data_IF_644275271800
#
_entry.id   IF_644275271800
#
_cell.length_a   1.000
_cell.length_b   1.000
_cell.length_c   1.000
_cell.angle_alpha   90.00
_cell.angle_beta   90.00
_cell.angle_gamma   90.00
#
_symmetry.space_group_name_H-M   'P 1'
#
loop_
_entity.id
_entity.type
_entity.pdbx_description
1 polymer ?
#
# COMPACT_ATOMS: atom_id res chain seq x y z
N UNK A 1 -15.95 37.75 57.21
CA UNK A 1 -15.15 36.78 56.18
C UNK A 1 -15.42 37.19 55.14
N UNK A 2 -14.26 37.47 54.39
CA UNK A 2 -14.46 37.63 52.70
C UNK A 2 -13.83 36.24 52.15
N UNK A 3 -14.33 36.19 51.04
CA UNK A 3 -13.53 35.18 50.28
C UNK A 3 -13.68 35.30 49.24
N UNK A 4 -13.00 35.88 48.11
CA UNK A 4 -12.59 36.42 47.37
C UNK A 4 -12.59 34.98 46.32
N UNK A 5 -13.35 35.22 44.84
CA UNK A 5 -13.69 34.13 43.51
C UNK A 5 -12.99 35.10 42.94
N UNK A 6 -12.11 34.67 42.17
CA UNK A 6 -11.64 35.09 40.82
C UNK A 6 -12.00 34.64 39.56
N UNK A 7 -12.45 34.98 38.64
CA UNK A 7 -12.48 34.64 37.54
C UNK A 7 -11.28 34.65 36.38
N UNK A 8 -10.75 33.81 35.93
CA UNK A 8 -9.97 34.03 35.23
C UNK A 8 -10.31 33.24 33.58
N UNK A 9 -10.55 34.82 32.83
CA UNK A 9 -11.27 34.16 31.26
C UNK A 9 -9.85 33.99 30.88
N UNK A 10 -10.58 32.89 30.13
CA UNK A 10 -9.56 32.17 29.09
C UNK A 10 -10.16 33.00 27.61
N UNK A 11 -9.69 32.94 27.02
CA UNK A 11 -9.90 33.54 25.62
C UNK A 11 -9.57 32.36 24.54
N UNK A 12 -9.62 31.46 24.72
CA UNK A 12 -9.73 30.55 23.39
C UNK A 12 -9.52 31.35 22.28
N UNK A 13 -8.82 31.79 21.58
CA UNK A 13 -8.72 32.11 19.74
C UNK A 13 -8.52 31.03 19.17
N UNK A 14 -9.82 30.31 18.43
CA UNK A 14 -9.64 29.13 17.80
C UNK A 14 -9.41 29.90 16.61
N UNK A 15 -7.86 29.43 16.12
CA UNK A 15 -7.74 29.73 14.17
C UNK A 15 -8.01 28.69 13.59
N UNK A 16 -8.89 27.89 13.16
CA UNK A 16 -9.18 27.01 12.77
C UNK A 16 -8.93 26.83 11.01
N UNK A 17 -7.52 26.56 10.29
CA UNK A 17 -7.27 26.81 9.25
C UNK A 17 -6.83 25.31 8.48
N UNK A 18 -8.43 25.08 7.95
CA UNK A 18 -8.44 23.75 7.27
C UNK A 18 -8.10 23.58 6.10
N UNK A 19 -6.35 23.77 6.10
CA UNK A 19 -6.47 23.38 4.59
C UNK A 19 -6.54 21.53 4.94
N UNK A 20 -7.29 20.65 4.00
CA UNK A 20 -7.07 19.29 3.90
C UNK A 20 -5.72 18.69 3.76
N UNK A 21 -5.16 18.31 4.83
CA UNK A 21 -4.08 17.70 4.45
C UNK A 21 -4.04 16.37 4.04
N UNK A 22 -3.24 16.61 2.74
CA UNK A 22 -3.85 14.65 2.11
C UNK A 22 -2.67 13.81 2.86
N UNK A 23 -3.29 13.42 4.25
CA UNK A 23 -2.32 12.52 4.78
C UNK A 23 -2.21 11.06 3.81
N UNK A 24 -0.94 11.02 3.54
CA UNK A 24 0.02 9.66 2.80
C UNK A 24 -0.99 8.34 3.34
N UNK A 25 -1.25 7.71 2.09
CA UNK A 25 -2.65 6.29 2.43
C UNK A 25 -1.47 5.55 3.36
N UNK A 26 -0.41 5.40 3.24
CA UNK A 26 0.76 5.25 3.88
C UNK A 26 1.86 5.50 5.20
N UNK A 27 0.31 6.37 6.53
CA UNK A 27 0.78 6.03 7.33
C UNK A 27 0.92 4.83 8.58
N UNK A 28 1.91 4.06 7.79
CA UNK A 28 1.92 2.77 8.48
C UNK A 28 1.88 2.68 10.06
N UNK A 29 0.28 2.19 10.68
CA UNK A 29 0.89 1.47 12.32
C UNK A 29 1.02 -0.12 11.87
N UNK A 30 2.11 -0.30 11.80
CA UNK A 30 2.57 -2.21 11.07
C UNK A 30 2.25 -2.81 12.92
N UNK A 31 1.10 -3.49 12.60
CA UNK A 31 0.69 -4.62 13.05
C UNK A 31 1.49 -6.11 12.60
N UNK A 32 2.91 -6.10 13.01
CA UNK A 32 3.18 -7.38 12.30
C UNK A 32 2.70 -8.76 12.75
N UNK A 33 1.92 -9.53 12.02
CA UNK A 33 1.59 -10.62 12.67
C UNK A 33 2.87 -11.75 11.89
N UNK A 34 2.99 -12.35 13.02
CA UNK A 34 3.88 -13.41 13.03
C UNK A 34 3.73 -14.39 11.91
N UNK A 35 4.72 -14.74 11.04
CA UNK A 35 5.08 -15.70 10.03
C UNK A 35 4.49 -17.10 10.62
N UNK A 36 3.94 -17.72 9.85
CA UNK A 36 3.62 -19.15 10.12
C UNK A 36 4.71 -19.69 9.61
N UNK A 37 5.68 -20.57 10.53
CA UNK A 37 6.40 -21.19 10.57
C UNK A 37 6.56 -22.61 9.69
N UNK A 38 5.52 -22.35 8.95
CA UNK A 38 5.32 -23.99 7.57
C UNK A 38 4.94 -23.31 6.25
N UNK A 39 5.70 -22.01 5.69
CA UNK A 39 5.80 -21.00 4.66
C UNK A 39 6.96 -21.02 4.07
N UNK A 40 7.47 -21.99 3.41
CA UNK A 40 8.67 -22.02 2.35
C UNK A 40 8.91 -20.62 2.27
N UNK A 41 8.26 -19.73 2.38
CA UNK A 41 8.64 -18.12 1.85
C UNK A 41 7.84 -17.57 3.14
N UNK A 42 8.47 -16.11 3.29
CA UNK A 42 7.48 -14.67 4.02
C UNK A 42 6.89 -14.27 3.25
N UNK A 43 6.20 -14.01 3.20
CA UNK A 43 5.07 -13.32 2.57
C UNK A 43 4.52 -12.00 3.38
N UNK A 44 4.98 -11.11 2.90
CA UNK A 44 4.46 -9.64 3.60
C UNK A 44 2.93 -9.80 3.60
N UNK A 45 2.24 -9.15 4.99
CA UNK A 45 1.07 -9.20 5.49
C UNK A 45 1.17 -7.31 6.01
N UNK A 46 0.46 -6.60 5.54
CA UNK A 46 0.43 -5.55 5.92
C UNK A 46 -1.68 -5.02 5.87
N UNK A 47 -1.81 -4.40 7.11
CA UNK A 47 -3.14 -4.09 7.39
C UNK A 47 -2.96 -2.60 7.43
N UNK A 48 -4.17 -1.93 6.77
CA UNK A 48 -4.07 -0.69 6.97
C UNK A 48 -5.78 0.04 6.83
N UNK A 49 -6.13 0.48 8.09
CA UNK A 49 -7.35 0.97 8.25
C UNK A 49 -7.06 2.43 8.10
N UNK A 50 -8.32 3.28 6.65
CA UNK A 50 -8.10 5.19 6.46
C UNK A 50 -9.83 5.38 6.20
N UNK A 51 -9.85 6.51 6.69
CA UNK A 51 -11.09 7.50 6.45
C UNK A 51 -11.71 7.41 5.28
N UNK A 52 -10.89 7.16 3.93
CA UNK A 52 -11.41 6.65 2.56
C UNK A 52 -12.25 5.83 2.53
N UNK A 53 -13.31 5.87 1.98
CA UNK A 53 -14.31 5.07 1.55
C UNK A 53 -13.44 4.19 0.35
N UNK A 54 -14.00 3.01 0.65
CA UNK A 54 -13.76 1.69 -0.24
C UNK A 54 -13.00 2.17 -2.20
N UNK A 55 -13.98 2.83 -2.30
CA UNK A 55 -13.76 3.39 -3.90
C UNK A 55 -12.73 4.26 -4.11
N UNK A 56 -12.52 5.19 -3.64
CA UNK A 56 -11.64 5.68 -3.10
C UNK A 56 -10.15 5.33 -2.87
N UNK A 57 -10.19 4.61 -1.75
CA UNK A 57 -9.13 3.71 -1.24
C UNK A 57 -8.70 2.71 -2.43
N UNK A 58 -9.46 2.30 -3.29
CA UNK A 58 -9.38 1.58 -4.37
C UNK A 58 -8.38 2.22 -5.73
N UNK A 59 -9.17 3.42 -5.96
CA UNK A 59 -8.92 4.10 -7.36
C UNK A 59 -7.57 4.69 -6.53
N UNK A 60 -7.21 5.00 -5.56
CA UNK A 60 -5.83 5.11 -5.45
C UNK A 60 -4.70 3.99 -5.38
N UNK A 61 -5.05 3.21 -4.65
CA UNK A 61 -4.34 2.02 -4.98
C UNK A 61 -3.80 1.22 -5.72
N UNK A 62 -4.73 1.70 -6.94
CA UNK A 62 -4.72 0.80 -8.69
C UNK A 62 -4.33 1.93 -9.22
N UNK A 63 -4.05 3.11 -8.88
CA UNK A 63 -3.05 4.22 -9.76
C UNK A 63 -1.75 3.69 -9.67
N UNK A 64 -1.71 2.65 -10.16
CA UNK A 64 -0.27 1.83 -10.64
C UNK A 64 0.82 3.41 -11.18
N UNK A 65 0.81 4.31 -11.32
CA UNK A 65 1.55 5.26 -11.90
C UNK A 65 2.04 6.18 -10.38
N UNK A 66 1.01 6.13 -9.75
CA UNK A 66 0.90 7.45 -8.63
C UNK A 66 1.66 6.71 -7.71
N UNK A 67 1.10 5.08 -7.40
CA UNK A 67 2.21 4.23 -6.42
C UNK A 67 3.57 4.03 -7.03
N UNK A 68 3.78 3.35 -7.68
CA UNK A 68 5.23 3.52 -8.53
C UNK A 68 6.15 4.63 -7.96
N UNK A 69 5.24 6.19 -7.94
CA UNK A 69 6.09 7.39 -7.84
C UNK A 69 6.26 7.57 -6.11
N UNK A 70 6.08 6.63 -5.06
CA UNK A 70 5.72 6.69 -4.09
C UNK A 70 6.92 6.06 -3.77
N UNK A 71 7.69 4.81 -4.40
CA UNK A 71 8.89 4.14 -3.90
C UNK A 71 10.01 4.74 -4.37
N UNK A 72 11.12 5.31 -3.53
CA UNK A 72 11.82 5.60 -4.04
C UNK A 72 12.62 4.93 -5.44
N UNK A 73 13.48 6.15 -6.40
CA UNK A 73 14.04 5.48 -7.66
C UNK A 73 12.98 4.19 -8.35
N UNK A 74 12.19 4.45 -8.70
CA UNK A 74 11.13 3.39 -8.86
C UNK A 74 9.90 4.65 -9.71
N UNK A 75 9.92 3.70 -11.31
CA UNK A 75 9.21 4.74 -12.10
C UNK A 75 7.69 3.31 -12.43
N UNK A 76 6.70 3.56 -12.80
CA UNK A 76 6.02 2.79 -13.72
C UNK A 76 5.85 2.89 -14.99
N UNK A 77 5.83 1.75 -15.83
CA UNK A 77 5.49 1.50 -17.07
C UNK A 77 4.38 0.90 -17.62
N UNK A 78 3.73 1.89 -18.15
CA UNK A 78 2.09 0.97 -18.38
C UNK A 78 2.59 0.24 -19.96
N UNK A 79 2.31 -1.12 -19.88
CA UNK A 79 2.54 -1.66 -21.34
C UNK A 79 1.45 -1.94 -21.98
N UNK A 80 -0.12 -2.21 -20.90
CA UNK A 80 -1.41 -2.71 -21.72
C UNK A 80 -2.17 -1.29 -21.34
N UNK A 81 -2.99 -0.87 -22.41
CA UNK A 81 -3.84 0.51 -22.75
C UNK A 81 -4.72 0.62 -21.68
N UNK A 82 -4.83 1.31 -20.61
CA UNK A 82 -6.18 2.01 -19.72
C UNK A 82 -7.39 1.72 -20.87
N UNK A 83 -8.68 1.41 -19.76
CA UNK A 83 -8.46 1.21 -18.48
C UNK A 83 -7.87 0.08 -17.48
N UNK A 84 -7.38 -0.14 -16.14
CA UNK A 84 -6.91 -1.40 -15.88
C UNK A 84 -8.13 -2.20 -15.81
N UNK A 85 -7.60 -3.46 -16.25
CA UNK A 85 -8.51 -4.55 -16.20
C UNK A 85 -7.94 -5.74 -15.68
N UNK A 86 -8.39 -7.24 -15.68
CA UNK A 86 -7.66 -8.28 -15.19
C UNK A 86 -7.34 -8.80 -17.26
N UNK A 87 -5.36 -9.16 -16.98
CA UNK A 87 -4.50 -9.00 -18.42
C UNK A 87 -3.98 -7.66 -18.14
N UNK A 88 -3.85 -6.65 -17.69
CA UNK A 88 -3.19 -5.60 -17.46
C UNK A 88 -1.76 -5.69 -17.58
N UNK A 89 -0.97 -4.85 -18.28
CA UNK A 89 0.65 -5.15 -17.99
C UNK A 89 1.27 -4.49 -17.83
N UNK A 90 2.13 -4.26 -16.61
CA UNK A 90 3.13 -3.30 -16.32
C UNK A 90 4.05 -3.21 -15.32
N UNK A 91 5.10 -2.61 -15.40
CA UNK A 91 6.40 -2.66 -15.04
C UNK A 91 7.22 -1.13 -14.24
N UNK A 92 7.92 -2.26 -12.96
CA UNK A 92 7.89 -1.18 -11.74
C UNK A 92 9.30 -1.06 -12.63
N UNK A 93 9.86 0.13 -12.58
CA UNK A 93 11.33 0.14 -12.67
C UNK A 93 11.97 0.94 -11.66
N UNK A 94 12.87 -0.04 -11.06
CA UNK A 94 13.70 0.30 -9.84
C UNK A 94 14.84 0.84 -10.19
N UNK A 95 15.66 1.91 -10.11
CA UNK A 95 17.10 2.09 -10.33
C UNK A 95 17.82 3.54 -10.77
N UNK A 96 19.06 3.65 -10.61
CA UNK A 96 19.59 4.80 -11.13
C UNK A 96 20.95 4.36 -12.64
N UNK A 97 20.53 4.94 -13.78
CA UNK A 97 21.11 5.34 -14.64
C UNK A 97 20.91 4.14 -14.88
N UNK A 98 21.95 3.20 -15.23
CA UNK A 98 22.17 2.21 -16.06
C UNK A 98 21.76 0.89 -15.17
N UNK A 99 22.02 0.79 -13.53
CA UNK A 99 21.86 -0.21 -12.82
C UNK A 99 20.07 0.05 -12.70
N UNK A 100 19.71 -1.05 -13.27
CA UNK A 100 18.40 -0.62 -12.83
C UNK A 100 17.69 -2.06 -13.19
N UNK A 101 16.82 -2.89 -12.28
CA UNK A 101 15.59 -3.77 -12.76
C UNK A 101 14.47 -3.85 -12.65
N UNK A 102 13.90 -4.31 -13.22
CA UNK A 102 12.16 -4.55 -13.86
C UNK A 102 11.76 -5.20 -12.51
N UNK A 103 10.47 -4.96 -11.92
CA UNK A 103 9.02 -5.83 -11.65
C UNK A 103 8.23 -5.45 -12.50
N UNK A 104 7.98 -6.81 -13.38
CA UNK A 104 7.10 -6.69 -14.68
C UNK A 104 6.10 -7.55 -14.06
N UNK A 105 4.99 -7.21 -13.79
CA UNK A 105 3.82 -7.73 -13.06
C UNK A 105 2.19 -7.69 -13.98
N UNK A 106 1.18 -9.11 -14.27
CA UNK A 106 0.10 -8.75 -14.85
C UNK A 106 -0.76 -8.60 -13.78
N UNK A 107 -1.71 -7.80 -14.04
CA UNK A 107 -2.98 -8.21 -12.82
C UNK A 107 -3.86 -9.32 -13.61
N UNK A 108 -4.19 -10.24 -12.48
CA UNK A 108 -4.54 -11.81 -12.83
C UNK A 108 -6.08 -11.96 -12.23
N UNK A 109 -6.22 -10.97 -11.55
CA UNK A 109 -7.81 -10.32 -10.47
C UNK A 109 -8.26 -8.81 -10.64
N UNK A 110 -9.13 -8.66 -11.05
CA UNK A 110 -9.55 -7.17 -10.94
C UNK A 110 -11.12 -7.14 -10.49
N UNK A 111 -11.48 -7.22 -9.56
CA UNK A 111 -12.81 -6.34 -8.39
C UNK A 111 -12.82 -5.19 -7.72
N UNK A 112 -13.22 -4.32 -8.99
CA UNK A 112 -13.68 -2.89 -7.86
C UNK A 112 -14.47 -3.48 -6.91
N UNK A 113 -14.26 -2.47 -5.60
CA UNK A 113 -15.19 -2.63 -4.50
C UNK A 113 -16.60 -2.07 -5.18
N UNK A 114 -17.82 -3.13 -4.70
CA UNK A 114 -19.44 -2.92 -4.53
C UNK A 114 -19.57 -2.45 -3.55
N UNK A 115 -21.08 -1.79 -4.02
CA UNK A 115 -22.02 -1.53 -2.54
C UNK A 115 -21.83 -2.84 -1.33
N UNK A 116 -21.12 -2.66 -0.56
CA UNK A 116 -20.95 -3.60 0.78
C UNK A 116 -20.23 -4.55 0.16
N UNK A 117 -19.49 -4.65 -0.66
CA UNK A 117 -18.59 -6.12 -1.37
C UNK A 117 -16.99 -5.52 -1.38
N UNK A 118 -16.35 -6.44 -0.55
CA UNK A 118 -14.84 -5.65 -1.14
C UNK A 118 -14.31 -6.03 -2.25
N UNK A 119 -13.39 -4.94 -2.24
CA UNK A 119 -12.55 -4.92 -3.70
C UNK A 119 -11.17 -6.03 -3.40
N UNK A 120 -10.93 -6.45 -4.77
CA UNK A 120 -9.69 -7.94 -4.61
C UNK A 120 -8.77 -6.89 -5.86
N UNK A 121 -7.45 -7.14 -5.70
CA UNK A 121 -7.00 -6.66 -7.02
C UNK A 121 -5.50 -7.94 -6.69
N UNK A 122 -4.99 -8.64 -7.52
CA UNK A 122 -4.09 -10.08 -7.75
C UNK A 122 -3.15 -9.52 -8.72
N UNK A 123 -2.14 -9.33 -8.45
CA UNK A 123 -0.68 -9.47 -8.99
C UNK A 123 0.07 -10.51 -9.66
N UNK A 124 0.24 -10.87 -10.65
CA UNK A 124 1.28 -11.77 -10.49
C UNK A 124 2.53 -10.96 -10.98
N UNK A 125 3.89 -11.24 -10.18
CA UNK A 125 5.33 -11.37 -10.68
C UNK A 125 6.10 -11.81 -11.85
N UNK A 126 5.58 -11.14 -13.26
CA UNK A 126 6.21 -11.74 -14.32
C UNK A 126 7.60 -11.42 -14.51
N UNK A 127 7.85 -10.90 -13.78
CA UNK A 127 9.87 -10.89 -14.11
C UNK A 127 10.79 -11.68 -14.41
N UNK A 128 11.84 -11.25 -15.12
CA UNK A 128 13.16 -12.24 -15.16
C UNK A 128 13.58 -12.26 -13.76
N UNK A 129 13.54 -11.18 -13.13
CA UNK A 129 14.75 -11.37 -11.78
C UNK A 129 13.64 -10.96 -11.21
N UNK A 130 12.80 -10.49 -10.63
CA UNK A 130 11.80 -10.56 -9.17
C UNK A 130 10.60 -11.48 -9.77
N UNK A 131 9.58 -12.34 -8.41
CA UNK A 131 8.84 -13.10 -9.24
C UNK A 131 8.28 -13.38 -7.65
N UNK A 132 6.69 -13.77 -7.64
CA UNK A 132 6.02 -13.74 -6.60
C UNK A 132 4.27 -13.10 -7.14
N UNK A 133 3.70 -12.88 -6.23
CA UNK A 133 2.51 -12.26 -6.11
C UNK A 133 2.08 -11.53 -5.57
N UNK A 134 1.46 -10.26 -5.76
CA UNK A 134 0.53 -9.40 -4.45
C UNK A 134 -1.00 -9.54 -5.00
N UNK A 135 -1.63 -9.11 -3.80
CA UNK A 135 -2.40 -9.14 -3.64
C UNK A 135 -3.08 -8.15 -2.74
N UNK A 136 -4.43 -7.09 -2.74
CA UNK A 136 -4.80 -5.83 -2.16
C UNK A 136 -6.14 -6.00 -2.06
N UNK A 137 -6.50 -6.97 -0.85
CA UNK A 137 -8.09 -6.46 -0.53
C UNK A 137 -8.41 -5.18 -0.06
N UNK A 138 -9.57 -4.60 -0.03
CA UNK A 138 -10.20 -3.37 0.21
C UNK A 138 -11.58 -3.32 0.86
N UNK A 139 -11.41 -3.48 2.08
CA UNK A 139 -12.61 -3.55 2.70
C UNK A 139 -13.47 -2.67 3.31
N UNK A 140 -14.82 -2.05 2.79
CA UNK A 140 -15.42 -1.35 3.56
C UNK A 140 -16.34 -1.09 4.83
N UNK A 141 -15.94 0.07 5.74
CA UNK A 141 -15.92 -0.21 7.17
C UNK A 141 -17.61 -0.10 7.57
N UNK A 142 -18.07 -0.36 8.22
CA UNK A 142 -19.45 0.39 9.14
C UNK A 142 -19.57 1.35 9.03
N UNK A 143 -18.46 1.82 9.89
CA UNK A 143 -18.46 3.17 10.80
C UNK A 143 -17.95 4.65 9.46
N UNK A 144 -17.78 3.66 8.24
CA UNK A 144 -17.48 4.62 6.95
C UNK A 144 -15.75 4.40 7.02
N UNK A 145 -15.23 4.97 5.31
CA UNK A 145 -13.83 4.48 5.45
C UNK A 145 -13.53 2.66 4.93
N UNK A 146 -12.23 2.76 4.92
CA UNK A 146 -12.11 1.20 4.84
C UNK A 146 -10.83 0.59 5.37
N UNK A 147 -10.37 -0.66 5.33
CA UNK A 147 -9.57 -1.80 5.51
C UNK A 147 -9.31 -2.39 4.36
N UNK A 148 -7.71 -1.86 4.29
CA UNK A 148 -6.57 -2.55 3.08
C UNK A 148 -5.59 -4.03 3.50
N UNK A 149 -6.13 -4.47 3.13
CA UNK A 149 -5.08 -5.81 3.53
C UNK A 149 -4.45 -5.95 2.05
N UNK A 150 -2.81 -6.11 2.21
CA UNK A 150 -1.69 -6.38 1.09
C UNK A 150 -1.31 -7.44 1.88
N UNK A 151 -0.92 -8.21 1.00
CA UNK A 151 -0.34 -9.55 1.01
C UNK A 151 0.72 -9.61 0.00
N UNK A 152 1.82 -10.06 -0.04
CA UNK A 152 2.74 -10.51 -0.84
C UNK A 152 3.91 -11.09 -1.02
N UNK A 153 3.92 -11.95 -1.38
CA UNK A 153 5.40 -12.47 -1.91
C UNK A 153 6.15 -12.30 -2.50
N UNK A 154 7.73 -11.79 -2.23
CA UNK A 154 8.66 -11.44 -3.68
C UNK A 154 10.03 -12.79 -3.60
N UNK A 155 10.43 -13.12 -4.70
CA UNK A 155 11.71 -13.61 -5.02
C UNK A 155 12.21 -12.73 -6.13
N UNK A 156 13.51 -12.89 -5.71
CA UNK A 156 14.44 -12.57 -6.30
C UNK A 156 15.34 -13.96 -7.33
N UNK A 157 15.59 -13.94 -8.21
CA UNK A 157 16.14 -14.33 -9.33
C UNK A 157 17.60 -14.43 -8.96
N UNK A 158 18.23 -15.67 -8.41
CA UNK A 158 19.27 -15.85 -8.53
C UNK A 158 20.25 -15.45 -6.87
N UNK A 159 18.97 -15.08 -6.25
CA UNK A 159 19.55 -14.99 -4.50
C UNK A 159 19.21 -16.18 -3.95
N UNK A 160 20.17 -16.95 -3.13
CA UNK A 160 19.93 -18.14 -2.42
C UNK A 160 19.02 -17.73 -1.48
N UNK A 161 17.90 -18.69 -1.21
CA UNK A 161 16.72 -18.60 -0.04
C UNK A 161 16.97 -18.20 1.03
N UNK A 162 18.38 -18.79 1.61
CA UNK A 162 18.56 -18.22 2.85
C UNK A 162 18.64 -16.60 2.76
N UNK A 163 18.53 -16.08 1.81
CA UNK A 163 18.61 -14.01 2.27
C UNK A 163 16.94 -13.96 1.70
N UNK A 164 16.06 -14.81 1.46
CA UNK A 164 14.65 -14.25 1.65
C UNK A 164 13.47 -13.94 2.46
N UNK A 165 14.55 -13.59 3.47
CA UNK A 165 14.06 -13.25 4.98
C UNK A 165 14.65 -11.00 4.85
N UNK A 166 15.63 -11.58 4.24
CA UNK A 166 16.40 -9.80 4.14
C UNK A 166 15.98 -8.86 3.22
N UNK A 167 15.45 -9.78 2.11
CA UNK A 167 14.67 -9.34 1.03
C UNK A 167 13.37 -8.66 1.10
N UNK A 168 12.35 -9.86 1.89
CA UNK A 168 11.35 -9.51 2.79
C UNK A 168 11.20 -8.13 3.78
N UNK A 169 12.18 -8.47 4.08
CA UNK A 169 12.37 -6.65 5.81
C UNK A 169 12.96 -5.60 4.75
N UNK A 170 13.50 -5.72 3.64
CA UNK A 170 13.73 -4.67 2.62
C UNK A 170 12.60 -4.32 2.14
N UNK A 171 12.01 -4.76 1.62
CA UNK A 171 10.15 -4.86 0.76
C UNK A 171 9.53 -4.02 1.67
N UNK A 172 9.57 -4.55 3.00
CA UNK A 172 9.00 -3.33 3.66
C UNK A 172 9.29 -2.54 4.30
N UNK A 173 10.24 -1.91 4.32
CA UNK A 173 11.12 -0.68 4.49
C UNK A 173 10.66 -0.03 2.91
N UNK A 174 10.62 -0.75 2.17
CA UNK A 174 10.25 0.19 0.78
C UNK A 174 8.60 0.50 0.28
N UNK A 175 7.76 -0.35 1.24
CA UNK A 175 6.56 -0.21 1.27
C UNK A 175 6.22 0.81 2.55
N UNK A 176 6.87 1.38 3.25
CA UNK A 176 6.61 1.82 4.55
C UNK A 176 6.75 3.84 4.41
#
# INVERSE_FOLDING_TARGET
VVTRSNPRSTVAASITDRHPRTEPIFAVQFTVCMPDYHALMPVIRIVHRTSAPAAEAWSRLTDWERHGAQVPLTRTIIETAPPTHAGTIFTARTGVGRITFDDRMEVVVWRPPAEGSPGLVRLEKRGRTVTGWAEIEIRPLPTGGSEVHWREELRLRGLPRALDPAVAAAGRLLCA
#
